data_IF_445462355117
#
_entry.id   IF_445462355117
#
_cell.length_a   1.000
_cell.length_b   1.000
_cell.length_c   1.000
_cell.angle_alpha   90.00
_cell.angle_beta   90.00
_cell.angle_gamma   90.00
#
_symmetry.space_group_name_H-M   'P 1'
#
loop_
_entity.id
_entity.type
_entity.pdbx_description
1 polymer ?
#
# COMPACT_ATOMS: atom_id res chain seq x y z
N UNK A 1 -1.69 -7.04 9.72
CA UNK A 1 -0.67 -6.98 10.36
C UNK A 1 0.03 -8.01 11.08
N UNK A 2 -0.71 -9.17 11.38
CA UNK A 2 0.39 -10.50 11.11
C UNK A 2 0.95 -10.95 10.23
N UNK A 3 0.30 -10.79 9.46
CA UNK A 3 1.00 -11.38 8.05
C UNK A 3 2.10 -10.12 7.29
N UNK A 4 2.39 -8.89 8.06
CA UNK A 4 3.49 -8.07 7.98
C UNK A 4 4.37 -8.33 9.16
N UNK A 5 4.04 -8.74 10.42
CA UNK A 5 5.20 -9.52 11.12
C UNK A 5 5.73 -10.78 10.81
N UNK A 6 4.89 -11.42 10.24
CA UNK A 6 5.48 -12.68 9.21
C UNK A 6 6.08 -12.82 8.22
N UNK A 7 6.33 -12.03 7.59
CA UNK A 7 7.18 -11.33 6.70
C UNK A 7 8.56 -10.80 6.73
N UNK A 8 8.16 -9.81 8.32
CA UNK A 8 9.62 -9.55 9.16
C UNK A 8 9.91 -10.64 9.43
N UNK A 9 9.80 -11.57 10.33
CA UNK A 9 10.17 -12.61 10.95
C UNK A 9 10.83 -13.12 10.12
N UNK A 10 10.28 -13.82 8.49
CA UNK A 10 10.64 -14.39 7.67
C UNK A 10 11.80 -13.60 6.64
N UNK A 11 11.94 -12.72 6.73
CA UNK A 11 13.23 -11.50 6.29
C UNK A 11 14.37 -11.79 7.39
N UNK A 12 14.04 -11.36 8.63
CA UNK A 12 14.93 -11.67 9.31
C UNK A 12 15.81 -13.09 9.76
N UNK A 13 15.07 -14.28 9.78
CA UNK A 13 15.29 -15.71 9.64
C UNK A 13 16.30 -15.94 8.05
N UNK A 14 16.11 -15.28 7.27
CA UNK A 14 16.82 -15.51 5.79
C UNK A 14 17.93 -15.13 5.95
N UNK A 15 18.18 -13.86 6.36
CA UNK A 15 19.31 -13.08 6.45
C UNK A 15 20.02 -13.28 7.49
N UNK A 16 19.52 -13.58 8.54
CA UNK A 16 20.77 -14.38 9.44
C UNK A 16 21.04 -15.79 8.86
N UNK A 17 20.45 -16.88 8.17
CA UNK A 17 20.93 -17.92 7.22
C UNK A 17 21.69 -17.40 6.31
N UNK A 18 20.88 -16.61 5.73
CA UNK A 18 22.23 -15.85 4.63
C UNK A 18 23.47 -15.59 5.08
N UNK A 19 23.94 -14.89 6.27
CA UNK A 19 24.82 -14.46 6.55
C UNK A 19 25.45 -15.75 7.39
N UNK A 20 24.73 -16.69 7.63
CA UNK A 20 25.86 -17.89 8.42
C UNK A 20 25.86 -19.00 7.17
N UNK A 21 25.09 -18.84 6.25
CA UNK A 21 25.12 -19.98 5.60
C UNK A 21 25.95 -19.64 3.87
N UNK A 22 25.27 -18.33 3.69
CA UNK A 22 25.53 -18.20 2.27
C UNK A 22 26.48 -17.32 2.12
N UNK A 23 27.08 -16.40 2.96
CA UNK A 23 28.45 -15.50 3.06
C UNK A 23 29.49 -16.63 2.65
N UNK A 24 30.65 -17.04 2.10
CA UNK A 24 31.85 -17.52 1.85
C UNK A 24 32.86 -17.00 3.20
N UNK A 25 32.59 -17.85 3.98
CA UNK A 25 33.56 -17.68 5.22
C UNK A 25 34.48 -18.66 5.36
N UNK A 26 35.52 -18.58 5.56
CA UNK A 26 36.40 -19.79 6.04
C UNK A 26 36.48 -20.18 7.42
N UNK A 27 35.92 -21.37 7.73
CA UNK A 27 35.50 -22.10 9.02
C UNK A 27 36.67 -21.96 9.76
N UNK A 28 36.81 -20.74 11.00
CA UNK A 28 37.80 -21.41 11.87
C UNK A 28 37.00 -21.54 13.37
N UNK A 29 37.76 -22.35 14.09
CA UNK A 29 37.24 -23.09 15.20
C UNK A 29 36.57 -21.91 16.48
N UNK A 30 36.75 -20.86 16.35
CA UNK A 30 36.57 -19.69 16.85
C UNK A 30 34.94 -19.06 16.56
N UNK A 31 34.19 -19.47 15.25
CA UNK A 31 33.47 -18.94 14.52
C UNK A 31 32.76 -20.42 15.30
N UNK A 32 32.55 -21.51 15.04
CA UNK A 32 32.01 -22.32 16.04
C UNK A 32 31.75 -22.63 16.98
N UNK A 33 32.87 -21.84 17.89
CA UNK A 33 32.67 -22.50 19.44
C UNK A 33 31.26 -21.21 19.78
N UNK A 34 31.20 -19.60 19.24
CA UNK A 34 30.31 -19.20 19.69
C UNK A 34 29.20 -18.97 18.62
N UNK A 35 28.84 -20.14 18.10
CA UNK A 35 27.23 -20.48 17.48
C UNK A 35 26.14 -20.47 18.37
N UNK A 36 26.30 -20.74 19.53
CA UNK A 36 25.06 -20.79 20.23
C UNK A 36 24.93 -19.35 21.08
N UNK A 37 26.13 -18.14 21.58
CA UNK A 37 25.83 -17.09 21.32
C UNK A 37 25.38 -16.92 20.47
N UNK A 38 25.63 -16.41 19.60
CA UNK A 38 25.01 -15.35 18.21
C UNK A 38 23.36 -16.71 18.27
N UNK A 39 23.18 -17.39 18.18
CA UNK A 39 21.70 -18.09 17.97
C UNK A 39 20.67 -17.41 19.41
N UNK A 40 21.51 -17.52 20.12
CA UNK A 40 20.93 -16.97 21.41
C UNK A 40 20.47 -15.25 21.69
N UNK A 41 21.23 -14.59 20.63
CA UNK A 41 21.55 -13.03 20.68
C UNK A 41 20.45 -12.73 19.73
N UNK A 42 20.32 -13.80 18.83
CA UNK A 42 19.34 -13.49 17.17
C UNK A 42 18.11 -14.28 17.95
N UNK A 43 17.80 -14.70 18.31
CA UNK A 43 16.62 -15.46 19.15
C UNK A 43 15.59 -14.78 20.36
N UNK A 44 16.97 -14.62 21.11
CA UNK A 44 16.14 -13.07 22.16
C UNK A 44 15.39 -11.93 21.38
N UNK A 45 16.71 -11.25 20.62
CA UNK A 45 16.42 -10.08 19.66
C UNK A 45 15.02 -10.27 18.78
N UNK A 46 14.93 -11.23 18.40
CA UNK A 46 13.37 -11.87 17.00
C UNK A 46 12.33 -11.93 17.95
N UNK A 47 12.54 -12.37 19.40
CA UNK A 47 10.96 -12.38 20.27
C UNK A 47 10.99 -10.65 20.93
N UNK A 48 12.31 -9.88 20.81
CA UNK A 48 11.82 -8.83 21.51
C UNK A 48 11.41 -7.93 20.71
N UNK A 49 11.96 -7.94 19.13
CA UNK A 49 11.45 -7.15 18.20
C UNK A 49 10.16 -7.25 17.85
N UNK A 50 9.50 -8.91 17.62
CA UNK A 50 7.81 -9.48 17.71
C UNK A 50 7.49 -9.00 18.69
N UNK A 51 7.80 -8.77 19.82
CA UNK A 51 6.73 -8.25 20.79
C UNK A 51 6.69 -6.72 21.11
N UNK A 52 7.76 -6.28 20.60
CA UNK A 52 7.39 -4.89 20.31
C UNK A 52 6.96 -4.13 19.09
N UNK A 53 6.87 -4.92 17.64
CA UNK A 53 5.82 -5.11 16.56
C UNK A 53 4.40 -5.52 16.79
N UNK A 54 4.26 -6.41 17.63
CA UNK A 54 2.66 -6.64 18.05
C UNK A 54 2.03 -5.64 19.08
N UNK A 55 2.88 -5.15 20.16
CA UNK A 55 2.50 -3.86 20.58
C UNK A 55 2.25 -2.88 20.31
N UNK A 56 3.11 -2.38 19.38
CA UNK A 56 2.99 -1.14 18.37
C UNK A 56 1.44 -1.53 17.21
N UNK A 57 1.31 -2.60 16.82
CA UNK A 57 0.61 -2.95 16.04
C UNK A 57 -0.69 -3.11 16.07
N UNK A 58 -1.05 -3.67 17.58
CA UNK A 58 -2.25 -3.24 18.67
C UNK A 58 -2.79 -1.93 18.55
N UNK A 59 -1.81 -1.39 19.87
CA UNK A 59 -2.21 0.02 20.02
C UNK A 59 -2.02 0.74 18.32
N UNK A 60 -1.69 0.59 17.36
CA UNK A 60 -2.21 1.22 16.24
C UNK A 60 -3.60 0.81 15.73
N UNK A 61 -3.84 -0.61 15.68
CA UNK A 61 -5.26 -1.01 15.52
C UNK A 61 -6.47 -0.50 16.52
N UNK A 62 -6.14 -0.01 17.63
CA UNK A 62 -7.10 0.03 18.47
C UNK A 62 -8.11 1.19 18.34
N UNK A 63 -7.76 2.37 17.71
CA UNK A 63 -8.76 3.22 17.02
C UNK A 63 -9.07 2.60 16.13
N UNK A 64 -9.32 2.05 14.92
CA UNK A 64 -9.64 1.50 13.66
C UNK A 64 -10.93 0.39 14.33
N UNK A 65 -10.45 -0.63 15.26
CA UNK A 65 -11.02 -1.33 15.57
C UNK A 65 -12.11 -0.83 16.67
N UNK A 66 -12.02 -0.05 17.54
CA UNK A 66 -12.98 0.92 18.26
C UNK A 66 -13.93 1.92 17.55
N UNK A 67 -13.66 2.23 15.84
CA UNK A 67 -14.28 2.96 15.10
C UNK A 67 -15.12 1.59 14.50
N UNK A 68 -14.49 0.66 13.87
CA UNK A 68 -15.39 -0.37 13.28
C UNK A 68 -16.63 -1.03 14.36
N UNK A 69 -16.41 -0.97 15.14
CA UNK A 69 -17.84 -1.27 16.23
C UNK A 69 -18.16 -0.32 16.61
N UNK A 70 -17.89 0.84 17.20
CA UNK A 70 -18.76 1.86 17.23
C UNK A 70 -20.55 2.26 15.88
N UNK A 71 -19.42 1.76 14.76
CA UNK A 71 -19.68 2.41 13.68
C UNK A 71 -20.45 3.61 13.07
N UNK A 72 -20.82 3.81 11.78
CA UNK A 72 -20.98 4.98 11.51
C UNK A 72 -19.88 6.10 11.09
N UNK A 73 -20.24 7.37 10.67
CA UNK A 73 -18.81 7.74 10.22
C UNK A 73 -16.91 7.84 11.24
N UNK A 74 -16.50 8.14 10.21
CA UNK A 74 -14.86 7.92 11.21
C UNK A 74 -15.22 9.24 11.93
N UNK A 75 -14.15 9.85 12.83
CA UNK A 75 -13.52 11.15 13.22
C UNK A 75 -12.31 10.79 12.51
N UNK A 76 -12.21 12.16 12.21
CA UNK A 76 -10.21 12.92 11.52
C UNK A 76 -9.57 12.12 12.05
N UNK A 77 -9.41 11.94 13.41
CA UNK A 77 -8.19 10.95 14.18
C UNK A 77 -8.65 9.43 14.04
N UNK A 78 -9.31 8.91 13.64
CA UNK A 78 -9.38 7.33 13.28
C UNK A 78 -9.46 7.16 12.07
N UNK A 79 -9.97 8.06 10.72
CA UNK A 79 -9.48 8.16 9.69
C UNK A 79 -8.16 8.31 9.09
N UNK A 80 -7.40 9.09 9.92
CA UNK A 80 -6.12 9.14 9.69
C UNK A 80 -4.97 8.53 10.44
N UNK A 81 -5.50 7.43 11.43
CA UNK A 81 -5.23 6.23 11.95
C UNK A 81 -5.25 5.20 11.03
N UNK A 82 -6.24 5.00 10.38
CA UNK A 82 -6.70 4.00 9.67
C UNK A 82 -5.56 4.02 8.19
N UNK A 83 -5.69 5.30 7.85
CA UNK A 83 -4.55 5.34 6.63
C UNK A 83 -3.19 5.39 6.61
N UNK A 84 -2.55 5.97 7.85
CA UNK A 84 -1.42 5.69 8.28
C UNK A 84 -0.93 4.73 8.59
N UNK A 85 -1.67 3.55 9.55
CA UNK A 85 -1.11 2.15 9.85
C UNK A 85 -0.46 1.76 9.91
N UNK A 86 -0.36 1.13 7.91
CA UNK A 86 0.53 0.86 7.13
C UNK A 86 1.14 0.73 7.62
N UNK A 87 2.19 2.17 7.00
CA UNK A 87 2.81 3.19 7.13
C UNK A 87 4.22 2.87 8.72
N UNK A 88 3.11 3.24 9.36
CA UNK A 88 3.43 3.49 11.24
C UNK A 88 3.83 1.89 11.35
N UNK A 89 3.31 1.27 11.09
CA UNK A 89 4.03 -0.37 11.09
C UNK A 89 5.46 -0.57 10.44
N UNK A 90 5.31 -0.36 8.95
CA UNK A 90 6.89 -0.57 8.20
C UNK A 90 7.76 0.22 9.39
N UNK A 91 7.65 1.46 9.99
CA UNK A 91 8.79 2.09 9.99
C UNK A 91 8.95 1.65 11.67
N UNK A 92 8.44 1.10 12.04
CA UNK A 92 8.49 0.29 13.51
C UNK A 92 9.38 -1.07 13.22
N UNK A 93 8.97 -1.67 11.75
CA UNK A 93 9.96 -2.77 11.21
C UNK A 93 11.52 -1.87 10.64
N UNK A 94 11.09 -0.95 10.24
CA UNK A 94 12.37 -0.19 9.73
C UNK A 94 13.15 0.06 11.24
N UNK A 95 13.02 0.86 12.36
CA UNK A 95 13.76 1.07 13.33
C UNK A 95 14.28 -0.38 14.23
N UNK A 96 13.72 -1.69 14.07
CA UNK A 96 13.90 -2.71 14.17
C UNK A 96 14.99 -3.42 13.89
N UNK A 97 14.81 -3.26 12.54
CA UNK A 97 16.09 -3.36 11.35
C UNK A 97 17.27 -2.84 11.35
N UNK A 98 17.18 -1.30 11.91
CA UNK A 98 18.42 -0.91 12.42
C UNK A 98 19.11 -1.14 13.48
N UNK A 99 18.26 -1.21 14.53
CA UNK A 99 18.62 -1.98 15.80
C UNK A 99 19.35 -3.25 15.91
N UNK A 100 18.21 -3.96 15.33
CA UNK A 100 19.03 -5.12 15.20
C UNK A 100 20.51 -5.30 14.20
N UNK A 101 20.37 -4.94 13.38
CA UNK A 101 21.71 -4.34 12.22
C UNK A 101 22.84 -3.67 13.18
N UNK A 102 22.73 -2.69 13.58
CA UNK A 102 23.64 -2.07 14.90
C UNK A 102 24.42 -3.37 15.38
N UNK A 103 23.46 -4.77 16.28
CA UNK A 103 23.89 -5.37 17.38
C UNK A 103 24.70 -5.91 16.18
N UNK A 104 24.19 -6.86 14.94
CA UNK A 104 24.33 -7.70 14.11
C UNK A 104 25.98 -7.07 13.57
N UNK A 105 26.06 -6.14 12.83
CA UNK A 105 27.18 -5.39 12.16
C UNK A 105 28.40 -5.69 13.55
N UNK A 106 28.32 -5.18 14.89
CA UNK A 106 28.84 -4.66 16.03
C UNK A 106 29.29 -6.19 16.29
N UNK A 107 28.91 -7.15 16.59
CA UNK A 107 29.14 -8.81 16.28
C UNK A 107 29.91 -8.87 15.41
N UNK A 108 30.00 -8.78 14.43
CA UNK A 108 30.47 -9.08 12.85
C UNK A 108 31.95 -8.18 13.21
N UNK A 109 31.98 -7.19 13.28
CA UNK A 109 33.49 -6.22 13.37
C UNK A 109 34.55 -6.70 14.42
N UNK A 110 33.60 -7.14 15.31
CA UNK A 110 34.17 -8.14 16.84
C UNK A 110 34.74 -9.02 16.45
N UNK A 111 34.39 -10.29 15.49
CA UNK A 111 34.36 -11.22 15.13
C UNK A 111 35.15 -11.15 13.69
N UNK A 112 35.17 -10.88 13.00
CA UNK A 112 35.40 -10.86 11.29
C UNK A 112 35.06 -9.77 10.67
N UNK A 113 36.24 -8.50 11.17
CA UNK A 113 36.54 -7.00 10.94
C UNK A 113 36.58 -6.67 9.07
N UNK A 114 36.87 -8.14 8.72
CA UNK A 114 37.19 -8.23 6.74
C UNK A 114 35.83 -8.20 6.50
N UNK A 115 35.07 -8.55 6.93
CA UNK A 115 33.53 -8.86 6.33
C UNK A 115 32.60 -7.81 6.80
N UNK A 116 32.85 -6.85 7.56
CA UNK A 116 32.13 -6.01 8.33
C UNK A 116 31.37 -5.15 6.95
N UNK A 117 31.70 -4.76 5.93
CA UNK A 117 31.35 -3.91 4.67
C UNK A 117 30.22 -4.73 4.03
N UNK A 118 30.58 -6.14 3.96
CA UNK A 118 29.58 -6.66 3.31
C UNK A 118 28.28 -6.99 3.73
N UNK A 119 28.47 -7.37 5.30
CA UNK A 119 27.57 -7.87 6.29
C UNK A 119 26.46 -6.51 6.23
N UNK A 120 27.42 -4.78 6.30
CA UNK A 120 26.53 -3.86 6.79
C UNK A 120 25.75 -3.21 5.38
N UNK A 121 26.39 -3.96 4.38
CA UNK A 121 25.28 -3.83 3.29
C UNK A 121 24.54 -4.13 3.05
N UNK A 122 24.90 -5.86 3.14
CA UNK A 122 23.74 -6.50 3.73
C UNK A 122 22.68 -6.54 4.23
N UNK A 123 22.50 -6.15 5.72
CA UNK A 123 21.67 -5.61 6.34
C UNK A 123 21.10 -4.25 5.83
N UNK A 124 21.30 -3.13 5.40
CA UNK A 124 20.63 -2.14 4.73
C UNK A 124 20.10 -2.51 3.73
N UNK A 125 20.27 -3.34 2.86
CA UNK A 125 19.61 -4.16 1.90
C UNK A 125 18.47 -4.58 1.88
N UNK A 126 18.89 -5.74 3.04
CA UNK A 126 17.66 -6.09 4.14
C UNK A 126 16.47 -5.47 4.72
N UNK A 127 16.60 -4.11 5.22
CA UNK A 127 16.12 -3.53 6.16
C UNK A 127 15.12 -2.62 4.97
N UNK A 128 16.00 -2.11 3.85
CA UNK A 128 15.19 -1.50 3.05
C UNK A 128 14.15 -2.35 2.10
N UNK A 129 14.93 -3.78 1.73
CA UNK A 129 13.74 -4.63 1.06
C UNK A 129 12.56 -4.88 2.29
N UNK A 130 12.82 -5.43 3.71
CA UNK A 130 11.76 -5.50 4.54
C UNK A 130 10.94 -4.81 5.04
N UNK A 131 11.22 -3.23 4.57
CA UNK A 131 10.70 -2.29 4.71
C UNK A 131 9.33 -2.00 3.53
N UNK A 132 9.83 -1.81 2.71
CA UNK A 132 9.48 -1.60 1.40
C UNK A 132 8.40 -2.70 1.23
N UNK A 133 8.52 -4.07 1.38
CA UNK A 133 7.46 -5.44 1.27
C UNK A 133 6.37 -5.07 2.43
N UNK A 134 6.91 -5.26 3.42
CA UNK A 134 5.69 -4.94 4.68
C UNK A 134 4.72 -3.63 4.86
N UNK A 135 5.66 -2.22 4.08
CA UNK A 135 4.46 -1.41 3.57
C UNK A 135 3.76 -1.82 2.31
N UNK A 136 4.13 -2.46 1.73
CA UNK A 136 3.21 -2.81 0.35
C UNK A 136 2.23 -3.68 0.47
N UNK A 137 2.46 -4.62 1.45
CA UNK A 137 1.40 -5.72 2.31
C UNK A 137 0.62 -5.28 2.83
N UNK A 138 1.43 -4.18 4.17
CA UNK A 138 0.36 -3.76 4.76
C UNK A 138 -1.29 -2.83 4.22
N UNK A 139 -0.20 -2.30 3.06
CA UNK A 139 -1.30 -1.34 2.53
C UNK A 139 -2.29 -2.14 1.60
N UNK A 140 -1.85 -2.80 1.08
CA UNK A 140 -3.24 -4.09 0.71
C UNK A 140 -3.80 -4.77 1.84
N UNK A 141 -3.26 -5.34 2.92
CA UNK A 141 -4.40 -5.94 3.57
C UNK A 141 -4.88 -4.66 4.34
N UNK A 142 -4.77 -3.13 4.96
CA UNK A 142 -5.89 -2.38 5.27
C UNK A 142 -6.40 -1.55 4.26
N UNK A 143 -6.39 -1.89 2.86
CA UNK A 143 -6.92 -0.93 1.75
C UNK A 143 -8.74 -1.07 2.47
N UNK A 144 -9.25 -1.97 2.55
CA UNK A 144 -10.14 -2.04 2.60
C UNK A 144 -10.89 -1.49 3.83
N UNK A 145 -10.50 -0.78 4.67
CA UNK A 145 -10.59 -0.46 6.14
C UNK A 145 -10.01 1.26 5.72
N UNK A 146 -9.39 1.43 4.90
CA UNK A 146 -8.84 3.13 4.06
C UNK A 146 -9.88 3.44 3.13
N UNK A 147 -10.42 2.65 2.80
CA UNK A 147 -11.68 2.50 1.50
C UNK A 147 -12.86 3.22 2.36
N UNK A 148 -13.27 2.53 3.75
CA UNK A 148 -14.40 2.86 4.03
C UNK A 148 -13.94 3.97 4.64
N UNK A 149 -13.26 4.32 5.22
CA UNK A 149 -12.67 5.58 6.18
C UNK A 149 -12.81 6.86 5.17
N UNK A 150 -12.78 6.83 3.37
CA UNK A 150 -12.53 7.80 2.53
C UNK A 150 -13.66 7.70 2.10
N UNK A 151 -14.80 6.87 2.19
CA UNK A 151 -16.17 6.71 1.85
C UNK A 151 -17.23 7.57 2.25
N UNK A 152 -17.08 7.71 4.15
CA UNK A 152 -17.50 8.51 4.90
C UNK A 152 -17.09 9.69 5.20
N UNK A 153 -16.51 10.04 4.68
CA UNK A 153 -15.68 11.51 5.19
C UNK A 153 -15.65 12.10 3.95
N UNK A 154 -15.70 13.30 4.19
CA UNK A 154 -14.95 14.90 3.25
C UNK A 154 -13.81 14.57 3.02
N UNK A 155 -13.43 14.35 1.34
CA UNK A 155 -12.40 13.85 1.43
C UNK A 155 -11.29 15.37 1.08
N UNK A 156 -10.38 15.53 2.13
CA UNK A 156 -9.10 16.42 2.33
C UNK A 156 -7.88 15.72 1.57
N UNK A 157 -7.63 15.93 1.03
CA UNK A 157 -6.39 15.76 -0.45
C UNK A 157 -5.27 14.77 0.47
N UNK A 158 -4.87 13.85 0.71
CA UNK A 158 -4.15 12.69 1.56
C UNK A 158 -3.25 11.67 0.82
N UNK A 159 -2.49 12.45 0.12
CA UNK A 159 -1.71 11.80 -1.42
C UNK A 159 -1.36 10.40 -0.76
N UNK A 160 -1.63 9.46 -1.51
CA UNK A 160 -0.53 7.82 -1.07
C UNK A 160 -0.03 7.87 -1.98
N UNK A 161 1.35 6.94 -1.90
CA UNK A 161 2.03 6.67 -3.57
C UNK A 161 0.92 6.10 -4.67
N UNK A 162 1.73 7.08 -5.79
CA UNK A 162 1.17 6.87 -7.44
C UNK A 162 1.38 5.62 -7.85
N UNK A 163 0.91 5.55 -8.53
CA UNK A 163 1.10 4.29 -9.48
C UNK A 163 2.77 4.48 -10.28
N UNK A 164 3.49 4.94 -10.79
CA UNK A 164 4.66 5.40 -10.19
C UNK A 164 5.48 4.56 -9.61
N UNK A 165 5.54 5.79 -8.43
CA UNK A 165 6.28 5.33 -6.76
C UNK A 165 5.82 3.96 -6.70
N UNK A 166 5.10 2.82 -7.01
CA UNK A 166 4.77 2.17 -6.26
C UNK A 166 5.66 0.75 -7.51
N UNK A 167 6.32 1.07 -8.95
CA UNK A 167 6.61 0.68 -9.61
C UNK A 167 7.81 0.56 -9.63
N UNK A 168 8.24 1.94 -9.47
CA UNK A 168 10.14 2.41 -8.70
C UNK A 168 10.41 1.50 -7.69
N UNK A 169 9.09 1.54 -6.75
CA UNK A 169 9.50 0.35 -5.55
C UNK A 169 9.52 -0.81 -5.27
N UNK A 170 8.59 -1.12 -6.18
CA UNK A 170 8.47 -2.82 -6.84
C UNK A 170 9.99 -3.32 -7.52
N UNK A 171 10.59 -2.57 -8.64
CA UNK A 171 11.34 -2.48 -9.13
C UNK A 171 12.96 -2.51 -8.23
N UNK A 172 12.80 -1.29 -7.30
CA UNK A 172 13.64 -0.79 -6.39
C UNK A 172 14.02 -2.15 -5.43
N UNK A 173 13.30 -2.64 -4.55
CA UNK A 173 13.33 -3.31 -3.51
C UNK A 173 13.57 -4.91 -4.68
N UNK A 174 13.12 -4.99 -5.73
CA UNK A 174 13.11 -6.15 -6.40
C UNK A 174 14.07 -7.05 -6.67
N UNK A 175 15.08 -5.61 -7.82
CA UNK A 175 15.92 -5.70 -8.46
C UNK A 175 17.48 -4.92 -8.36
N UNK A 176 17.01 -3.81 -7.98
CA UNK A 176 17.92 -2.88 -7.70
C UNK A 176 18.84 -3.40 -6.29
N UNK A 177 18.34 -3.45 -6.12
CA UNK A 177 18.65 -4.13 -4.24
C UNK A 177 19.40 -5.03 -4.57
N UNK A 178 18.98 -6.33 -4.66
CA UNK A 178 19.89 -7.68 -4.85
C UNK A 178 20.57 -7.87 -5.52
N UNK A 179 20.52 -7.00 -6.81
CA UNK A 179 21.51 -6.42 -7.99
C UNK A 179 23.14 -6.42 -7.41
N UNK A 180 22.78 -4.79 -6.63
CA UNK A 180 23.49 -4.50 -5.75
C UNK A 180 24.35 -5.03 -4.76
N UNK A 181 23.61 -5.94 -4.17
CA UNK A 181 24.14 -6.93 -3.55
C UNK A 181 25.23 -8.00 -3.95
N UNK A 182 25.15 -8.56 -5.14
CA UNK A 182 25.90 -9.58 -6.11
C UNK A 182 26.98 -8.76 -6.87
N UNK A 183 26.70 -7.39 -7.10
CA UNK A 183 28.01 -6.37 -7.64
C UNK A 183 28.79 -5.90 -6.29
N UNK A 184 28.20 -5.88 -5.28
CA UNK A 184 29.09 -5.79 -4.54
C UNK A 184 30.10 -6.77 -4.05
N UNK A 185 29.37 -8.35 -3.95
CA UNK A 185 30.07 -9.52 -3.50
C UNK A 185 31.36 -9.67 -4.88
N UNK A 186 30.86 -9.53 -6.29
CA UNK A 186 31.86 -9.62 -6.81
C UNK A 186 32.51 -8.31 -6.91
N UNK A 187 32.73 -7.38 -6.65
CA UNK A 187 33.24 -6.08 -6.47
C UNK A 187 34.84 -6.48 -5.34
N UNK A 188 34.12 -6.75 -3.95
CA UNK A 188 34.88 -7.29 -2.99
C UNK A 188 36.01 -8.57 -3.32
N UNK A 189 35.40 -9.31 -4.14
CA UNK A 189 36.42 -10.39 -4.82
C UNK A 189 37.56 -9.87 -5.66
N UNK A 190 37.13 -8.52 -6.54
CA UNK A 190 37.72 -8.49 -7.37
C UNK A 190 38.98 -7.24 -6.81
N UNK A 191 38.46 -6.71 -5.89
CA UNK A 191 39.41 -5.46 -5.40
C UNK A 191 40.12 -5.59 -4.55
N UNK A 192 39.78 -6.43 -3.39
CA UNK A 192 40.32 -6.96 -1.87
C UNK A 192 40.86 -8.04 -2.06
N UNK A 193 42.08 -8.06 -0.84
CA UNK A 193 43.12 -9.05 -0.61
C UNK A 193 42.42 -10.18 -0.19
N UNK A 194 40.62 -10.13 0.19
CA UNK A 194 39.65 -11.07 0.59
C UNK A 194 39.83 -12.26 -0.43
N UNK A 195 40.35 -13.77 -0.42
CA UNK A 195 40.29 -14.43 -0.69
C UNK A 195 39.14 -15.72 -0.42
N UNK A 196 37.64 -15.27 -1.27
CA UNK A 196 36.33 -16.54 -1.30
C UNK A 196 36.97 -17.47 -2.09
N UNK A 197 36.46 -18.64 -1.60
CA UNK A 197 36.65 -19.71 -2.33
C UNK A 197 35.28 -19.78 -3.38
N UNK A 198 36.07 -20.19 -4.81
CA UNK A 198 35.17 -19.79 -5.79
C UNK A 198 33.77 -20.38 -5.96
N UNK A 199 33.72 -21.78 -5.21
CA UNK A 199 32.44 -22.67 -4.52
C UNK A 199 31.58 -21.72 -3.72
N UNK A 200 32.12 -21.10 -2.69
CA UNK A 200 31.34 -20.47 -1.59
C UNK A 200 30.45 -19.16 -2.25
N UNK A 201 31.57 -18.30 -3.24
CA UNK A 201 31.34 -17.53 -3.75
C UNK A 201 29.85 -17.30 -4.86
N UNK A 202 29.94 -18.57 -5.80
CA UNK A 202 28.55 -19.32 -6.51
C UNK A 202 27.36 -19.37 -5.98
N UNK A 203 28.07 -20.29 -4.68
CA UNK A 203 26.78 -20.53 -3.61
C UNK A 203 25.75 -19.02 -3.13
N UNK A 204 26.58 -18.30 -2.89
CA UNK A 204 25.86 -16.91 -1.92
C UNK A 204 25.40 -16.46 -3.52
N UNK A 205 26.04 -16.20 -4.80
CA UNK A 205 25.77 -15.26 -5.64
C UNK A 205 23.92 -16.05 -6.23
N UNK A 206 24.01 -17.89 -6.20
CA UNK A 206 23.14 -18.48 -6.44
C UNK A 206 21.94 -18.22 -5.45
N UNK A 207 21.77 -18.18 -4.38
CA UNK A 207 20.99 -18.13 -2.86
C UNK A 207 20.58 -16.98 -3.12
N UNK A 208 21.38 -15.77 -3.23
CA UNK A 208 20.83 -13.97 -3.17
C UNK A 208 19.85 -14.12 -4.75
N UNK A 209 20.24 -14.76 -6.39
CA UNK A 209 19.75 -14.45 -6.83
C UNK A 209 18.13 -15.24 -7.28
N UNK A 210 18.29 -16.66 -6.52
CA UNK A 210 17.23 -17.69 -6.00
C UNK A 210 15.96 -16.26 -5.51
N UNK A 211 16.32 -15.89 -4.28
CA UNK A 211 15.56 -14.56 -3.19
C UNK A 211 14.85 -13.77 -3.57
N UNK A 212 16.08 -13.17 -4.74
CA UNK A 212 15.89 -11.92 -5.53
C UNK A 212 14.59 -12.23 -6.43
N UNK A 213 14.49 -13.55 -6.90
CA UNK A 213 13.71 -14.07 -7.85
C UNK A 213 11.96 -14.01 -7.17
N UNK A 214 12.12 -15.12 -6.24
CA UNK A 214 10.77 -15.40 -5.32
C UNK A 214 10.56 -13.75 -4.97
N UNK A 215 10.76 -12.87 -4.52
CA UNK A 215 10.67 -11.63 -3.93
C UNK A 215 10.36 -10.79 -4.79
N UNK A 216 10.95 -10.28 -6.30
CA UNK A 216 10.59 -9.87 -7.18
C UNK A 216 9.07 -10.15 -7.78
N UNK A 217 9.03 -11.59 -8.12
CA UNK A 217 7.46 -12.10 -7.81
C UNK A 217 6.65 -11.35 -7.11
N UNK A 218 6.95 -11.83 -5.96
CA UNK A 218 5.82 -11.71 -5.02
C UNK A 218 5.70 -9.84 -4.91
N UNK A 219 6.40 -9.05 -4.91
CA UNK A 219 6.53 -7.29 -5.11
C UNK A 219 5.68 -7.51 -6.32
N UNK A 220 5.79 -7.86 -7.57
CA UNK A 220 5.12 -7.59 -9.06
C UNK A 220 3.90 -8.39 -8.50
N UNK A 221 3.49 -9.08 -8.21
CA UNK A 221 2.27 -9.94 -7.64
C UNK A 221 1.51 -8.78 -6.68
N UNK A 222 1.82 -8.03 -5.87
CA UNK A 222 1.14 -7.67 -4.63
C UNK A 222 1.46 -6.22 -5.48
N UNK A 223 2.05 -5.52 -6.56
CA UNK A 223 1.69 -4.23 -7.44
C UNK A 223 0.51 -4.21 -8.66
N UNK A 224 0.95 -5.53 -9.07
CA UNK A 224 0.50 -6.07 -10.10
C UNK A 224 -1.86 -5.88 -9.76
N UNK A 225 -1.83 -6.44 -8.44
CA UNK A 225 -3.38 -7.06 -7.88
C UNK A 225 -3.63 -5.36 -7.46
N UNK A 226 -2.54 -4.61 -7.13
CA UNK A 226 -2.83 -3.27 -6.42
C UNK A 226 -3.25 -2.17 -7.19
N UNK A 227 -2.62 -2.14 -8.47
CA UNK A 227 -3.22 -1.54 -9.96
C UNK A 227 -4.49 -2.26 -10.54
N UNK A 228 -4.47 -3.53 -11.08
CA UNK A 228 -5.29 -3.77 -11.83
C UNK A 228 -6.89 -4.09 -11.19
N UNK A 229 -7.02 -4.33 -9.53
CA UNK A 229 -8.34 -4.58 -9.16
C UNK A 229 -9.05 -3.32 -9.05
N UNK A 230 -8.68 -1.88 -9.11
CA UNK A 230 -9.55 -0.49 -9.25
C UNK A 230 -9.64 -0.76 -10.61
N UNK A 231 -8.79 -0.82 -11.84
CA UNK A 231 -8.67 -0.62 -13.06
C UNK A 231 -9.94 -1.49 -13.43
N UNK A 232 -10.07 -2.34 -13.07
CA UNK A 232 -11.43 -3.82 -13.39
C UNK A 232 -12.69 -3.20 -12.88
N UNK A 233 -12.93 -2.82 -11.55
CA UNK A 233 -13.65 -2.11 -11.02
C UNK A 233 -14.46 -0.89 -11.71
N UNK A 234 -13.46 0.44 -11.69
CA UNK A 234 -13.67 0.83 -12.85
C UNK A 234 -14.62 0.48 -14.06
N UNK A 235 -13.70 -0.03 -14.79
CA UNK A 235 -14.34 -0.85 -16.05
C UNK A 235 -15.43 -1.21 -15.79
N UNK A 236 -16.04 -2.36 -15.26
CA UNK A 236 -17.23 -2.84 -14.70
C UNK A 236 -18.30 -1.90 -14.28
N UNK A 237 -17.51 -0.81 -13.63
CA UNK A 237 -19.06 0.20 -13.28
C UNK A 237 -19.16 1.30 -14.59
N UNK A 238 -18.85 1.43 -15.42
CA UNK A 238 -18.26 2.45 -16.55
C UNK A 238 -19.26 1.39 -17.64
N UNK A 239 -19.12 -0.15 -17.54
CA UNK A 239 -20.02 -0.83 -18.57
C UNK A 239 -21.70 -1.27 -18.20
N UNK A 240 -21.90 -0.76 -16.93
CA UNK A 240 -23.23 -0.67 -16.47
C UNK A 240 -24.02 0.44 -16.50
N UNK A 241 -23.22 1.64 -16.39
CA UNK A 241 -23.63 2.84 -17.01
C UNK A 241 -23.86 3.13 -18.10
N UNK A 242 -22.97 2.31 -19.07
CA UNK A 242 -23.16 2.36 -20.63
C UNK A 242 -24.60 1.19 -21.06
N UNK A 243 -24.73 0.36 -19.97
CA UNK A 243 -26.27 -0.31 -20.04
C UNK A 243 -27.21 0.33 -19.61
N UNK A 244 -27.38 1.21 -18.97
CA UNK A 244 -28.26 2.55 -18.47
C UNK A 244 -28.42 2.41 -16.96
N UNK A 245 -27.43 2.21 -16.43
CA UNK A 245 -27.50 1.61 -14.75
C UNK A 245 -27.08 3.09 -14.38
N UNK A 246 -28.19 3.88 -13.50
CA UNK A 246 -27.64 5.48 -12.79
C UNK A 246 -27.77 4.94 -11.67
N UNK A 247 -27.84 3.96 -10.79
CA UNK A 247 -26.90 3.92 -9.10
C UNK A 247 -25.81 3.16 -9.13
N UNK A 248 -24.59 3.59 -9.79
CA UNK A 248 -23.41 2.86 -9.95
C UNK A 248 -23.04 3.83 -9.22
N UNK A 249 -21.91 3.48 -7.91
CA UNK A 249 -20.62 3.54 -7.36
C UNK A 249 -19.59 2.61 -7.59
N UNK A 250 -18.38 3.32 -7.16
CA UNK A 250 -16.95 2.45 -7.15
C UNK A 250 -16.27 3.06 -5.46
N UNK A 251 -15.90 1.95 -4.93
CA UNK A 251 -14.91 1.92 -4.17
C UNK A 251 -13.91 2.80 -4.06
N UNK A 252 -13.54 4.04 -3.28
CA UNK A 252 -12.56 4.70 -3.50
C UNK A 252 -11.50 4.04 -2.46
N UNK A 253 -10.50 3.72 -3.14
CA UNK A 253 -9.60 3.02 -2.34
C UNK A 253 -8.53 3.37 -1.54
N UNK A 254 -7.71 4.43 -2.09
CA UNK A 254 -6.63 5.28 -1.08
C UNK A 254 -6.29 6.89 -1.77
N UNK A 255 -5.88 7.76 -2.05
CA UNK A 255 -5.34 9.12 -2.32
C UNK A 255 -4.07 8.39 -3.38
N UNK A 256 -3.96 7.85 -4.23
CA UNK A 256 -3.01 7.51 -5.53
C UNK A 256 -3.76 9.08 -6.92
N UNK A 257 -3.27 8.26 -7.90
CA UNK A 257 -4.20 8.62 -9.10
C UNK A 257 -5.38 8.36 -9.46
N UNK A 258 -5.59 6.42 -9.48
CA UNK A 258 -6.38 6.02 -9.81
C UNK A 258 -7.47 6.22 -8.02
N UNK A 259 -6.86 6.73 -7.21
CA UNK A 259 -8.33 6.84 -6.12
C UNK A 259 -8.79 8.06 -7.14
N UNK A 260 -8.41 9.41 -7.32
CA UNK A 260 -8.78 10.34 -8.07
C UNK A 260 -10.01 9.90 -8.79
N UNK A 261 -9.20 9.17 -9.75
CA UNK A 261 -10.63 8.84 -11.15
C UNK A 261 -11.32 7.95 -10.01
N UNK A 262 -11.32 7.03 -9.34
CA UNK A 262 -12.87 7.09 -8.71
C UNK A 262 -13.69 8.06 -7.83
N UNK A 263 -12.93 8.91 -7.12
CA UNK A 263 -13.48 10.10 -6.46
C UNK A 263 -14.14 10.65 -7.73
N UNK A 264 -13.51 11.18 -9.23
CA UNK A 264 -14.30 11.49 -10.22
C UNK A 264 -15.58 10.91 -10.74
N UNK A 265 -15.30 9.90 -10.98
CA UNK A 265 -16.14 9.24 -11.15
C UNK A 265 -17.65 8.99 -11.06
N UNK A 266 -17.26 8.89 -9.18
CA UNK A 266 -18.65 8.61 -8.29
C UNK A 266 -18.83 10.19 -8.19
N UNK A 267 -18.31 11.35 -8.53
CA UNK A 267 -18.81 12.97 -8.90
C UNK A 267 -19.53 12.97 -9.94
N UNK A 268 -19.02 12.51 -11.04
CA UNK A 268 -19.82 12.58 -12.42
C UNK A 268 -21.42 11.93 -12.08
N UNK A 269 -21.66 10.44 -11.27
CA UNK A 269 -22.59 9.70 -11.28
C UNK A 269 -23.23 10.35 -10.83
N UNK A 270 -22.96 11.16 -9.23
CA UNK A 270 -23.94 11.54 -8.62
C UNK A 270 -24.33 13.03 -9.72
N UNK A 271 -23.87 14.09 -10.08
CA UNK A 271 -23.93 15.24 -10.88
C UNK A 271 -24.89 14.54 -12.00
N UNK A 272 -24.95 13.51 -12.30
CA UNK A 272 -25.64 13.24 -13.53
C UNK A 272 -26.87 12.93 -12.85
N UNK A 273 -27.11 12.18 -11.69
CA UNK A 273 -28.51 11.92 -11.09
C UNK A 273 -29.25 12.98 -10.27
N UNK A 274 -28.22 14.53 -10.28
CA UNK A 274 -28.84 15.08 -9.73
C UNK A 274 -29.58 15.65 -10.78
N UNK A 275 -28.75 15.64 -12.17
CA UNK A 275 -29.32 16.56 -13.69
C UNK A 275 -30.68 15.40 -13.79
N UNK A 276 -30.83 14.27 -14.04
CA UNK A 276 -31.92 13.68 -14.28
C UNK A 276 -32.73 14.20 -13.09
N UNK A 277 -32.62 14.03 -11.85
CA UNK A 277 -33.97 14.36 -10.67
C UNK A 277 -34.69 15.99 -11.34
N UNK A 278 -33.52 16.86 -11.35
CA UNK A 278 -33.65 18.26 -11.68
C UNK A 278 -34.98 18.38 -13.08
N UNK A 279 -34.36 17.52 -14.25
CA UNK A 279 -34.94 17.02 -15.86
C UNK A 279 -36.74 16.39 -15.43
N UNK A 280 -36.67 15.71 -14.40
CA UNK A 280 -38.25 15.07 -14.26
C UNK A 280 -38.85 15.83 -13.22
N UNK A 281 -38.09 16.71 -11.80
CA UNK A 281 -39.30 17.48 -11.61
C UNK A 281 -39.53 18.68 -12.45
N UNK A 282 -38.99 19.41 -13.14
CA UNK A 282 -39.30 20.24 -14.19
C UNK A 282 -40.48 19.85 -15.38
N UNK A 283 -40.35 18.50 -16.01
CA UNK A 283 -41.34 17.84 -16.42
C UNK A 283 -42.39 17.92 -15.81
N UNK A 284 -42.48 17.64 -14.68
CA UNK A 284 -43.93 17.36 -13.36
C UNK A 284 -44.51 19.04 -13.10
N UNK A 285 -43.77 19.99 -13.58
CA UNK A 285 -43.76 21.35 -12.87
C UNK A 285 -44.70 22.62 -13.94
N UNK A 286 -43.68 22.09 -14.99
CA UNK A 286 -43.99 22.83 -16.50
C UNK A 286 -44.41 22.22 -17.74
N UNK A 287 -44.95 20.91 -17.39
CA UNK A 287 -45.73 20.47 -18.66
C UNK A 287 -44.20 20.10 -19.30
N UNK A 288 -44.57 18.71 -20.54
CA UNK A 288 -43.22 17.98 -21.13
C UNK A 288 -43.55 18.75 -22.11
N UNK A 289 -43.88 19.55 -22.57
CA UNK A 289 -44.34 20.42 -23.57
C UNK A 289 -43.28 21.41 -23.86
N UNK A 290 -43.45 21.78 -22.56
CA UNK A 290 -42.79 23.27 -22.31
C UNK A 290 -41.09 23.27 -21.60
N UNK A 291 -40.79 21.72 -20.81
CA UNK A 291 -39.52 21.72 -20.90
C UNK A 291 -38.75 21.31 -22.06
N UNK A 292 -39.47 20.78 -22.87
CA UNK A 292 -38.76 20.38 -23.99
C UNK A 292 -38.47 21.40 -25.10
N UNK A 293 -39.33 22.02 -25.21
CA UNK A 293 -39.31 23.73 -25.94
C UNK A 293 -38.09 24.46 -25.34
N UNK A 294 -38.41 24.91 -24.01
CA UNK A 294 -37.41 25.59 -23.15
C UNK A 294 -35.63 24.73 -22.79
N UNK A 295 -35.75 23.38 -23.19
CA UNK A 295 -34.83 22.91 -23.70
C UNK A 295 -33.40 23.19 -25.08
N UNK A 296 -34.61 23.36 -26.08
CA UNK A 296 -34.47 22.91 -27.60
C UNK A 296 -33.72 24.76 -28.29
N UNK A 297 -35.17 25.73 -27.58
CA UNK A 297 -34.69 26.77 -28.12
C UNK A 297 -33.72 28.20 -26.97
N UNK A 298 -33.45 27.53 -25.87
CA UNK A 298 -33.11 28.23 -24.92
C UNK A 298 -34.65 29.20 -24.31
N UNK A 299 -34.26 29.96 -23.56
CA UNK A 299 -35.35 31.23 -22.89
C UNK A 299 -35.36 32.36 -23.83
N UNK A 300 -36.55 32.47 -24.45
CA UNK A 300 -36.90 33.70 -25.07
C UNK A 300 -37.51 34.65 -23.78
N UNK A 301 -36.93 35.50 -23.44
CA UNK A 301 -37.67 36.96 -22.55
C UNK A 301 -39.09 37.38 -23.35
N UNK A 302 -39.50 37.10 -24.03
CA UNK A 302 -40.61 37.54 -24.48
C UNK A 302 -42.07 37.08 -24.31
N UNK A 303 -43.03 37.98 -23.75
CA UNK A 303 -44.61 37.36 -23.54
C UNK A 303 -45.05 37.80 -24.75
N UNK A 304 -46.28 36.59 -25.30
CA UNK A 304 -46.80 37.13 -26.46
C UNK A 304 -48.63 36.91 -25.66
N UNK A 305 -49.62 37.72 -26.20
CA UNK A 305 -50.78 37.44 -25.90
C UNK A 305 -51.27 36.66 -26.40
N UNK A 306 -51.75 35.39 -25.88
CA UNK A 306 -52.90 34.37 -25.90
C UNK A 306 -53.85 34.14 -25.48
N UNK A 307 -54.86 33.55 -26.11
CA UNK A 307 -56.18 33.25 -25.67
C UNK A 307 -56.07 32.25 -25.10
N UNK A 308 -56.52 32.34 -23.51
CA UNK A 308 -56.25 31.09 -22.80
C UNK A 308 -57.43 30.65 -22.03
N UNK A 309 -57.82 29.70 -21.74
CA UNK A 309 -59.02 29.23 -21.13
C UNK A 309 -58.11 28.62 -19.56
N UNK A 310 -59.03 29.89 -18.54
CA UNK A 310 -58.06 29.22 -16.69
C UNK A 310 -59.09 28.40 -16.31
N UNK A 311 -58.96 27.20 -15.39
CA UNK A 311 -59.55 26.84 -14.43
C UNK A 311 -59.40 26.86 -13.19
N UNK A 312 -60.43 27.24 -12.16
CA UNK A 312 -60.34 27.41 -10.91
C UNK A 312 -61.34 26.27 -9.96
N UNK A 313 -59.92 26.05 -9.12
CA UNK A 313 -61.23 25.14 -8.34
C UNK A 313 -60.58 24.92 -6.99
N UNK A 314 -61.99 25.66 -6.56
CA UNK A 314 -61.56 25.94 -4.85
C UNK A 314 -62.12 24.78 -4.37
N UNK A 315 -61.99 24.75 -2.81
CA UNK A 315 -62.52 23.60 -1.94
C UNK A 315 -63.37 24.80 -0.48
N UNK A 316 -64.68 24.00 -1.02
CA UNK A 316 -66.21 25.06 0.09
C UNK A 316 -65.53 24.52 1.29
N UNK A 317 -65.24 25.59 2.17
CA UNK A 317 -65.29 25.44 4.09
C UNK A 317 -63.66 25.39 4.23
N UNK A 318 -62.53 25.99 3.30
CA UNK A 318 -61.47 26.43 4.15
C UNK A 318 -61.57 28.15 4.57
#
# INVERSE_FOLDING_TARGET
MLSMLAANLIGAVLVFAFVRYGVPIQESDAIVADRVRNFAIFGVYLAFAGAVSLTAAAMMLKSVIRWRLRGGPPTRSEQMAALHAPLRQAIVHLVLWILGGIIFVFLTITEMPGLAIAVIVTVCMAATTTFGFTYMLGERILRPVAAQALSEGEFDRTMAPGVGTRLAMTWGLGTLMPVAGIILLCSTQLTTDLEFSPDSLAWAILLISIMAIVQAFALSMLTATQISDPIRQLRRAIERVQRGATDVRVEVFDGSEIGRLQVGFNRMMKESDERRLLRELFGQHVGEDVARRALKFGTELGGETRFVAVLFVDMVGS
#
